data_IF_901177566066
#
_entry.id   IF_901177566066
#
_cell.length_a   1.000
_cell.length_b   1.000
_cell.length_c   1.000
_cell.angle_alpha   90.00
_cell.angle_beta   90.00
_cell.angle_gamma   90.00
#
_symmetry.space_group_name_H-M   'P 1'
#
loop_
_entity.id
_entity.type
_entity.pdbx_description
1 polymer ?
#
# COMPACT_ATOMS: atom_id res chain seq x y z
N UNK A 1 -35.92 -10.66 -17.80
CA UNK A 1 -34.98 -10.93 -17.62
C UNK A 1 -34.18 -10.83 -17.61
N UNK A 2 -34.82 -10.86 -17.68
CA UNK A 2 -33.67 -10.77 -17.47
C UNK A 2 -32.93 -10.72 -17.07
N UNK A 3 -33.73 -10.53 -16.90
CA UNK A 3 -32.57 -10.96 -16.30
C UNK A 3 -31.74 -10.66 -16.51
N UNK A 4 -32.43 -10.87 -16.39
CA UNK A 4 -31.61 -10.98 -16.57
C UNK A 4 -30.64 -10.93 -16.51
N UNK A 5 -30.52 -11.29 -16.72
CA UNK A 5 -30.06 -11.35 -16.09
C UNK A 5 -29.19 -11.13 -16.18
N UNK A 6 -29.46 -11.47 -15.47
CA UNK A 6 -28.48 -11.38 -15.64
C UNK A 6 -27.69 -11.52 -15.07
N UNK A 7 -28.33 -11.55 -15.00
CA UNK A 7 -27.24 -11.58 -14.89
C UNK A 7 -26.40 -11.52 -14.89
N UNK A 8 -26.87 -11.78 -14.71
CA UNK A 8 -26.13 -12.28 -14.40
C UNK A 8 -25.39 -11.61 -14.38
N UNK A 9 -25.31 -12.45 -13.82
CA UNK A 9 -24.48 -11.80 -13.54
C UNK A 9 -23.53 -11.74 -13.32
N UNK A 10 -23.90 -11.84 -13.09
CA UNK A 10 -22.99 -11.59 -13.15
C UNK A 10 -22.86 -11.50 -13.44
N UNK A 11 -22.65 -10.99 -13.16
CA UNK A 11 -21.39 -10.64 -12.39
C UNK A 11 -21.48 -10.79 -12.31
N UNK A 12 -21.31 -11.22 -12.04
CA UNK A 12 -21.01 -10.87 -11.94
C UNK A 12 -21.05 -11.14 -11.29
N UNK A 13 -20.91 -11.56 -11.88
CA UNK A 13 -21.51 -11.21 -10.83
C UNK A 13 -20.54 -9.70 -10.25
N UNK A 14 -21.83 -9.07 -10.47
CA UNK A 14 -20.89 -7.71 -9.92
C UNK A 14 -21.36 -6.72 -8.24
N UNK A 15 -22.23 -7.88 -8.20
CA UNK A 15 -22.83 -7.39 -6.87
C UNK A 15 -20.91 -7.11 -5.82
N UNK A 16 -20.71 -6.38 -4.69
CA UNK A 16 -19.67 -5.68 -4.32
C UNK A 16 -20.19 -5.41 -2.70
N UNK A 17 -19.95 -6.61 -1.71
CA UNK A 17 -20.27 -5.61 -0.47
C UNK A 17 -19.60 -4.50 0.00
N UNK A 18 -19.74 -4.16 1.13
CA UNK A 18 -19.04 -3.04 1.57
C UNK A 18 -17.78 -3.32 2.37
N UNK A 19 -17.51 -4.39 2.73
CA UNK A 19 -16.29 -4.99 2.67
C UNK A 19 -15.02 -5.21 1.70
N UNK A 20 -15.92 -5.63 0.76
CA UNK A 20 -15.15 -5.89 -0.40
C UNK A 20 -14.55 -4.74 -1.08
N UNK A 21 -15.64 -3.74 -1.15
CA UNK A 21 -15.29 -2.61 -1.78
C UNK A 21 -14.14 -1.69 -0.64
N UNK A 22 -14.45 -1.97 0.39
CA UNK A 22 -13.17 -0.74 1.33
C UNK A 22 -11.81 -1.95 0.97
N UNK A 23 -11.43 -2.93 1.10
CA UNK A 23 -10.33 -3.99 0.64
C UNK A 23 -10.22 -3.79 -0.91
N UNK A 24 -10.82 -3.72 -1.52
CA UNK A 24 -10.28 -2.95 -2.93
C UNK A 24 -9.52 -1.64 -3.15
N UNK A 25 -10.33 -0.91 -2.52
CA UNK A 25 -9.74 0.53 -2.71
C UNK A 25 -8.60 0.59 -1.77
N UNK A 26 -8.50 0.02 -0.59
CA UNK A 26 -6.85 -0.43 -0.04
C UNK A 26 -5.58 -0.64 -0.44
N UNK A 27 -6.31 -1.61 -1.72
CA UNK A 27 -5.02 -2.27 -2.56
C UNK A 27 -4.84 -1.44 -3.43
N UNK A 28 -5.49 -1.00 -4.12
CA UNK A 28 -5.63 -0.06 -5.40
C UNK A 28 -5.32 1.44 -5.20
N UNK A 29 -5.45 2.12 -4.17
CA UNK A 29 -5.46 3.34 -3.71
C UNK A 29 -3.85 3.64 -3.48
N UNK A 30 -3.16 4.00 -4.47
CA UNK A 30 -1.36 4.81 -4.69
C UNK A 30 -1.49 6.03 -4.32
N UNK A 31 -1.07 6.48 -3.13
CA UNK A 31 -1.42 7.60 -2.90
C UNK A 31 0.13 8.92 -3.00
N UNK A 32 0.22 9.54 -3.54
CA UNK A 32 1.42 10.50 -4.04
C UNK A 32 2.55 9.97 -2.84
N UNK A 33 2.00 9.78 -1.61
CA UNK A 33 3.42 9.88 -0.68
C UNK A 33 3.92 7.42 -0.96
N UNK A 34 3.02 7.07 -1.40
CA UNK A 34 3.44 5.80 -1.43
C UNK A 34 4.06 6.08 -2.75
N UNK A 35 3.62 6.77 -3.57
CA UNK A 35 4.68 6.45 -4.92
C UNK A 35 6.17 7.09 -4.64
N UNK A 36 5.94 8.51 -3.93
CA UNK A 36 7.65 8.84 -3.80
C UNK A 36 8.08 8.11 -3.23
N UNK A 37 7.80 7.50 -1.97
CA UNK A 37 8.29 6.60 -0.88
C UNK A 37 9.48 5.13 -2.07
N UNK A 38 8.23 4.64 -3.21
CA UNK A 38 8.62 3.56 -4.04
C UNK A 38 9.84 4.02 -4.87
N UNK A 39 9.58 5.19 -5.27
CA UNK A 39 10.68 5.95 -6.17
C UNK A 39 11.50 6.31 -5.47
N UNK A 40 11.58 6.81 -4.44
CA UNK A 40 12.91 6.72 -3.37
C UNK A 40 13.82 5.16 -2.91
N UNK A 41 12.91 4.32 -2.82
CA UNK A 41 13.48 2.63 -2.88
C UNK A 41 13.88 2.40 -3.69
N UNK A 42 13.59 2.46 -5.14
CA UNK A 42 14.01 2.48 -6.19
C UNK A 42 15.33 3.05 -6.41
N UNK A 43 15.28 4.29 -6.67
CA UNK A 43 17.14 5.05 -6.28
C UNK A 43 17.44 4.61 -5.59
N UNK A 44 17.42 4.17 -4.16
CA UNK A 44 17.94 3.68 -3.41
C UNK A 44 19.06 2.63 -3.59
N UNK A 45 17.63 1.24 -3.97
CA UNK A 45 18.61 -0.15 -4.40
C UNK A 45 19.25 0.38 -5.86
N UNK A 46 19.02 1.01 -6.52
CA UNK A 46 19.69 1.52 -7.78
C UNK A 46 21.33 1.68 -7.14
N UNK A 47 21.79 2.23 -6.05
CA UNK A 47 22.51 2.63 -5.16
C UNK A 47 23.27 1.74 -4.68
N UNK A 48 22.82 0.42 -4.33
CA UNK A 48 23.04 -0.86 -3.82
C UNK A 48 23.02 -0.33 -2.61
N UNK A 49 21.97 0.27 -2.19
CA UNK A 49 21.50 0.24 -0.70
C UNK A 49 20.55 -0.88 -0.34
N UNK A 50 20.11 -1.03 0.79
CA UNK A 50 18.95 -1.76 0.94
C UNK A 50 17.90 -1.49 2.04
N UNK A 51 18.29 -0.30 2.12
CA UNK A 51 16.89 1.04 3.43
C UNK A 51 16.89 2.06 2.96
N UNK A 52 15.85 2.71 3.24
CA UNK A 52 15.47 4.12 3.27
C UNK A 52 14.92 4.94 4.43
N UNK A 53 15.01 5.78 5.03
CA UNK A 53 14.73 6.52 6.09
C UNK A 53 13.19 7.43 5.60
N UNK A 54 12.55 7.72 6.32
CA UNK A 54 11.47 8.66 6.59
C UNK A 54 10.98 8.81 7.68
N UNK A 55 10.93 10.73 7.96
CA UNK A 55 10.27 11.03 8.79
C UNK A 55 9.16 10.82 9.05
N UNK A 56 8.18 10.82 8.06
CA UNK A 56 6.64 10.34 8.58
C UNK A 56 6.26 9.06 7.69
N UNK A 57 5.41 8.20 7.82
CA UNK A 57 5.13 7.13 7.22
C UNK A 57 4.08 6.55 7.65
N UNK A 58 2.28 7.73 6.91
CA UNK A 58 1.52 7.24 7.34
C UNK A 58 0.70 5.17 7.17
N UNK A 59 0.30 4.88 8.25
CA UNK A 59 -0.52 3.45 8.16
C UNK A 59 -0.87 3.28 6.76
N UNK A 60 -1.66 3.97 6.00
CA UNK A 60 -1.86 3.24 5.07
C UNK A 60 -0.28 2.67 3.98
N UNK A 61 0.21 4.28 4.19
CA UNK A 61 1.55 3.65 3.34
C UNK A 61 2.13 2.35 4.07
N UNK A 62 2.46 2.07 5.04
CA UNK A 62 3.22 1.38 5.44
C UNK A 62 2.31 -0.43 5.59
N UNK A 63 1.13 0.01 5.97
CA UNK A 63 0.80 -0.90 5.48
C UNK A 63 0.86 -1.72 4.29
N UNK A 64 0.39 -0.67 2.96
CA UNK A 64 0.87 -0.99 1.60
C UNK A 64 2.49 -1.96 0.75
N UNK A 65 3.20 -0.80 2.00
CA UNK A 65 4.76 -1.40 1.68
C UNK A 65 4.73 -3.17 2.46
N UNK A 66 3.96 -3.71 3.91
CA UNK A 66 4.30 -4.80 4.17
C UNK A 66 3.67 -5.38 3.04
N UNK A 67 2.57 -5.54 2.58
CA UNK A 67 1.95 -6.20 1.79
C UNK A 67 3.19 -6.11 0.49
N UNK A 68 4.16 -5.88 -0.10
CA UNK A 68 4.88 -5.66 -0.55
C UNK A 68 6.22 -6.27 -0.86
N UNK A 69 6.14 -6.82 0.42
CA UNK A 69 7.30 -7.53 1.34
C UNK A 69 8.52 -6.63 1.82
N UNK A 70 8.34 -5.18 2.13
CA UNK A 70 9.02 -4.43 2.64
C UNK A 70 9.11 -4.55 4.17
N UNK A 71 10.54 -4.55 4.96
CA UNK A 71 10.48 -4.58 6.16
C UNK A 71 10.00 -2.97 6.64
N UNK A 72 9.25 -2.52 7.20
CA UNK A 72 8.66 -1.22 7.96
C UNK A 72 8.89 -1.39 9.44
N UNK A 73 9.78 -0.53 10.21
CA UNK A 73 9.94 -0.58 11.56
C UNK A 73 10.31 0.93 11.83
N UNK A 74 10.10 1.71 13.05
CA UNK A 74 9.89 2.54 13.68
C UNK A 74 11.32 2.65 14.58
N UNK A 75 12.29 3.74 14.78
CA UNK A 75 13.25 4.14 15.65
C UNK A 75 13.19 5.35 16.07
N UNK A 76 12.86 5.04 17.76
CA UNK A 76 12.66 6.17 18.63
C UNK A 76 13.95 6.54 18.91
N UNK A 77 14.53 7.93 18.54
CA UNK A 77 15.72 8.85 19.51
C UNK A 77 15.63 9.94 19.82
N UNK A 78 15.09 10.03 21.27
CA UNK A 78 15.17 11.05 22.17
C UNK A 78 13.99 11.36 21.99
N UNK A 79 13.47 12.21 21.29
CA UNK A 79 12.14 13.03 20.65
C UNK A 79 11.77 12.84 19.56
N UNK A 80 12.52 12.93 18.63
CA UNK A 80 12.62 12.31 17.30
C UNK A 80 12.37 10.81 17.13
N UNK A 81 12.20 10.49 16.07
CA UNK A 81 12.16 8.77 15.31
C UNK A 81 12.03 9.17 13.76
N UNK A 82 12.48 8.09 13.23
CA UNK A 82 12.26 7.90 12.00
C UNK A 82 11.95 6.46 11.43
N UNK A 83 10.93 6.33 10.57
CA UNK A 83 10.81 4.96 9.98
C UNK A 83 12.09 4.48 8.98
N UNK A 84 12.09 3.03 8.78
CA UNK A 84 12.72 2.50 8.53
C UNK A 84 12.19 1.65 7.22
N UNK A 85 12.44 1.70 6.21
CA UNK A 85 11.56 0.99 5.37
C UNK A 85 13.02 0.18 4.63
N UNK A 86 13.26 -1.47 4.65
CA UNK A 86 14.21 -2.16 4.07
C UNK A 86 14.10 -3.43 3.75
N UNK A 87 14.59 -3.71 2.24
CA UNK A 87 14.12 -4.79 1.74
C UNK A 87 15.35 -5.87 1.97
#
# INVERSE_FOLDING_TARGET
>A
MEKLNQENTNFNKIDMNAQEARKLAEEIKITPEIEDTIAEIKKAAMLGNFSIYKDTLSEPARNHLNKLGYSVKWFDIQRDGYWQVSW
#
